data_IF_594330853420
#
_entry.id   IF_594330853420
#
_cell.length_a   1.000
_cell.length_b   1.000
_cell.length_c   1.000
_cell.angle_alpha   90.00
_cell.angle_beta   90.00
_cell.angle_gamma   90.00
#
_symmetry.space_group_name_H-M   'P 1'
#
loop_
_entity.id
_entity.type
_entity.pdbx_description
1 polymer ?
#
# COMPACT_ATOMS: atom_id res chain seq x y z
N UNK A 1 -4.68 57.02 33.22
CA UNK A 1 -4.11 56.13 32.21
C UNK A 1 -3.78 55.32 32.16
N UNK A 2 -4.53 54.15 31.66
CA UNK A 2 -4.55 52.81 31.63
C UNK A 2 -3.98 52.40 30.31
N UNK A 3 -2.36 51.43 30.82
CA UNK A 3 -1.84 51.32 29.54
C UNK A 3 -2.53 49.65 29.15
N UNK A 4 -3.19 49.39 28.49
CA UNK A 4 -3.85 48.54 27.94
C UNK A 4 -2.37 47.75 27.18
N UNK A 5 -1.88 46.99 27.60
CA UNK A 5 -0.68 45.60 27.47
C UNK A 5 -1.52 44.84 26.99
N UNK A 6 -1.54 45.09 25.17
CA UNK A 6 -2.26 43.65 24.73
C UNK A 6 -1.13 42.66 24.83
N UNK A 7 -1.22 41.05 24.92
CA UNK A 7 -0.39 40.12 24.91
C UNK A 7 -0.17 39.82 23.21
N UNK A 8 0.99 40.26 22.87
CA UNK A 8 0.85 39.57 21.58
C UNK A 8 1.51 37.97 22.02
N UNK A 9 0.48 37.33 21.30
CA UNK A 9 0.67 35.90 21.44
C UNK A 9 1.53 36.13 20.16
N UNK A 10 2.63 35.61 19.83
CA UNK A 10 3.60 35.09 18.80
C UNK A 10 3.09 33.86 18.57
N UNK A 11 1.67 34.01 17.14
CA UNK A 11 1.35 32.79 16.57
C UNK A 11 2.43 32.13 16.17
N UNK A 12 2.97 31.09 16.11
CA UNK A 12 3.96 30.22 16.10
C UNK A 12 3.94 29.75 14.57
N UNK A 13 3.66 30.84 13.65
CA UNK A 13 4.02 29.82 12.30
C UNK A 13 4.90 28.71 11.89
N UNK A 14 4.40 27.70 11.14
CA UNK A 14 5.21 26.52 11.09
C UNK A 14 5.74 26.94 9.66
N UNK A 15 6.58 27.72 9.69
CA UNK A 15 7.00 27.91 8.29
C UNK A 15 8.22 27.24 7.72
N UNK A 16 8.19 26.40 8.47
CA UNK A 16 9.16 25.16 7.39
C UNK A 16 8.48 24.38 6.20
N UNK A 17 9.49 24.20 5.07
CA UNK A 17 9.00 22.61 4.58
C UNK A 17 8.12 21.46 4.86
N UNK A 18 6.91 21.40 4.51
CA UNK A 18 6.51 19.82 4.50
C UNK A 18 7.46 18.60 4.84
N UNK A 19 6.84 17.96 5.84
CA UNK A 19 7.89 16.73 5.84
C UNK A 19 7.11 15.53 5.07
N UNK A 20 7.94 14.92 4.22
CA UNK A 20 7.08 13.64 3.58
C UNK A 20 8.05 12.17 3.89
N UNK A 21 7.91 11.24 4.57
CA UNK A 21 8.14 9.94 4.52
C UNK A 21 7.98 9.36 3.87
N UNK A 22 8.69 8.50 3.03
CA UNK A 22 8.39 7.41 1.93
C UNK A 22 8.50 5.86 2.64
N UNK A 23 7.11 5.28 1.95
CA UNK A 23 7.84 3.75 2.12
C UNK A 23 7.93 3.15 1.21
N UNK A 24 8.43 1.81 0.92
CA UNK A 24 8.66 0.73 -0.31
C UNK A 24 6.99 0.79 -0.54
N UNK A 25 6.80 -0.23 -2.00
CA UNK A 25 5.68 -0.46 -2.40
C UNK A 25 5.94 -1.68 -1.78
N UNK A 26 4.68 -2.27 -2.00
CA UNK A 26 4.16 -3.90 -1.89
C UNK A 26 3.74 -4.41 -3.45
N UNK A 27 3.85 -5.48 -3.93
CA UNK A 27 3.67 -6.12 -5.74
C UNK A 27 2.65 -7.14 -4.99
N UNK A 28 1.86 -7.21 -6.44
CA UNK A 28 1.45 -8.24 -6.95
C UNK A 28 2.07 -9.25 -7.12
N UNK A 29 1.83 -10.78 -7.04
CA UNK A 29 2.64 -12.01 -7.14
C UNK A 29 2.99 -11.84 -8.53
N UNK A 30 4.29 -12.06 -8.69
CA UNK A 30 5.23 -12.11 -10.34
C UNK A 30 5.43 -14.07 -10.89
N UNK A 31 4.89 -14.29 -11.67
CA UNK A 31 5.72 -15.74 -11.89
C UNK A 31 5.97 -15.20 -14.03
N UNK A 32 7.18 -15.58 -14.21
CA UNK A 32 7.27 -15.81 -15.91
C UNK A 32 7.41 -16.93 -16.45
N UNK A 33 6.90 -18.17 -15.68
CA UNK A 33 6.21 -18.87 -16.06
C UNK A 33 4.49 -18.95 -17.40
N UNK A 34 4.80 -19.48 -18.52
CA UNK A 34 3.79 -19.45 -19.66
C UNK A 34 2.72 -21.14 -18.68
N UNK A 35 3.03 -21.27 -17.96
CA UNK A 35 2.20 -22.22 -17.64
C UNK A 35 1.64 -22.16 -16.28
N UNK A 36 1.21 -21.21 -15.62
CA UNK A 36 0.74 -20.77 -14.76
C UNK A 36 -0.48 -19.30 -14.87
N UNK A 37 -1.40 -19.64 -14.37
CA UNK A 37 -1.94 -18.35 -14.93
C UNK A 37 -3.08 -17.42 -13.52
N UNK A 38 -2.66 -16.63 -13.22
CA UNK A 38 -3.37 -15.46 -11.97
C UNK A 38 -5.04 -15.66 -12.41
N UNK A 39 -5.91 -16.13 -11.71
CA UNK A 39 -7.40 -16.04 -11.77
C UNK A 39 -7.82 -14.99 -10.72
N UNK A 40 -7.52 -15.14 -9.33
CA UNK A 40 -8.07 -14.22 -9.21
C UNK A 40 -6.68 -13.46 -7.71
N UNK A 41 -7.05 -12.58 -7.49
CA UNK A 41 -6.24 -11.58 -5.79
C UNK A 41 -7.58 -11.14 -5.28
N UNK A 42 -7.05 -11.49 -3.58
CA UNK A 42 -8.19 -10.76 -2.74
C UNK A 42 -7.11 -10.22 -1.67
N UNK A 43 -7.08 -8.87 -2.26
CA UNK A 43 -5.98 -7.94 -1.34
C UNK A 43 -6.85 -7.39 -0.14
N UNK A 44 -6.18 -7.54 1.06
CA UNK A 44 -6.98 -6.79 2.45
C UNK A 44 -6.10 -5.65 2.67
N UNK A 45 -5.69 -4.59 3.33
CA UNK A 45 -5.06 -3.62 3.71
C UNK A 45 -6.30 -3.46 4.75
N UNK A 46 -5.06 -3.60 6.17
CA UNK A 46 -5.41 -2.64 6.98
C UNK A 46 -4.76 -1.84 7.93
N UNK A 47 -4.69 -0.52 7.87
CA UNK A 47 -3.80 0.13 8.05
C UNK A 47 -4.02 1.34 9.48
N UNK A 48 -3.23 1.57 10.55
CA UNK A 48 -3.65 2.87 11.99
C UNK A 48 -2.09 3.15 11.94
N UNK A 49 -1.59 2.73 12.52
CA UNK A 49 0.31 3.45 12.61
C UNK A 49 0.90 2.18 11.78
N UNK A 50 0.55 1.00 11.58
CA UNK A 50 1.39 -0.04 10.90
C UNK A 50 -0.07 -0.72 10.15
N UNK A 51 0.70 -0.57 8.69
CA UNK A 51 -0.40 -1.50 7.52
C UNK A 51 -0.40 -3.01 7.87
N UNK A 52 -0.86 -3.75 7.68
CA UNK A 52 -1.02 -5.25 7.57
C UNK A 52 -2.06 -5.60 6.47
N UNK A 53 -0.64 -6.17 5.74
CA UNK A 53 -1.10 -6.82 4.15
C UNK A 53 -1.49 -7.89 4.12
N UNK A 54 -2.22 -8.15 3.49
CA UNK A 54 -2.68 -9.91 3.23
C UNK A 54 -3.48 -10.31 2.07
N UNK A 55 -2.70 -10.82 0.97
CA UNK A 55 -3.00 -11.16 -0.72
C UNK A 55 -3.41 -12.35 -0.53
N UNK A 56 -4.36 -13.17 -1.11
CA UNK A 56 -4.72 -14.52 -1.61
C UNK A 56 -4.99 -14.33 -3.18
N UNK A 57 -4.17 -15.20 -3.42
CA UNK A 57 -3.99 -15.59 -4.89
C UNK A 57 -4.52 -17.07 -5.34
N UNK A 58 -5.56 -17.17 -6.61
CA UNK A 58 -5.62 -18.15 -7.07
C UNK A 58 -5.34 -18.40 -8.34
N UNK A 59 -4.60 -19.66 -8.66
CA UNK A 59 -2.96 -19.60 -9.62
C UNK A 59 -3.68 -20.61 -9.91
N UNK A 60 -3.71 -20.73 -11.31
CA UNK A 60 -4.51 -21.73 -12.13
C UNK A 60 -2.96 -22.33 -13.21
N UNK A 61 -2.57 -23.56 -12.56
CA UNK A 61 -1.62 -24.43 -13.03
C UNK A 61 -1.92 -25.10 -14.51
N UNK A 62 -1.86 -25.23 -15.77
CA UNK A 62 -1.70 -25.79 -17.57
C UNK A 62 -1.02 -27.06 -17.11
N UNK A 63 0.24 -27.15 -16.00
CA UNK A 63 1.00 -28.41 -16.07
C UNK A 63 1.47 -28.60 -14.40
N UNK A 64 1.57 -29.52 -14.22
CA UNK A 64 2.40 -30.19 -13.10
C UNK A 64 3.75 -29.62 -13.11
N UNK A 65 4.04 -29.02 -12.23
CA UNK A 65 5.59 -28.64 -12.03
C UNK A 65 5.81 -27.56 -10.70
N UNK A 66 7.27 -27.20 -10.95
CA UNK A 66 7.92 -26.40 -10.00
C UNK A 66 8.01 -24.74 -10.60
N UNK A 67 7.53 -23.83 -10.02
CA UNK A 67 7.21 -22.77 -10.35
C UNK A 67 8.06 -21.61 -9.34
N UNK A 68 8.37 -20.64 -10.10
CA UNK A 68 9.55 -19.56 -9.30
C UNK A 68 8.32 -18.34 -9.51
N UNK A 69 8.10 -17.79 -7.56
CA UNK A 69 7.45 -17.00 -7.97
C UNK A 69 8.31 -15.22 -7.23
N UNK A 70 8.19 -14.54 -7.33
CA UNK A 70 8.62 -13.25 -6.79
C UNK A 70 7.68 -12.30 -6.63
N UNK A 71 7.83 -11.47 -5.50
CA UNK A 71 7.19 -9.80 -5.44
C UNK A 71 8.26 -9.03 -4.80
N UNK A 72 7.60 -7.67 -4.51
CA UNK A 72 8.32 -6.43 -3.73
C UNK A 72 7.49 -6.34 -2.89
N UNK A 73 8.42 -6.41 -1.39
CA UNK A 73 7.55 -5.64 -0.25
C UNK A 73 9.00 -5.02 0.44
N UNK A 74 8.40 -3.65 1.16
CA UNK A 74 9.53 -3.49 2.30
C UNK A 74 10.74 -4.15 2.82
N UNK A 75 11.97 -3.68 3.14
CA UNK A 75 13.04 -4.59 3.68
C UNK A 75 12.64 -5.01 5.20
N UNK A 76 12.14 -4.32 6.15
CA UNK A 76 11.45 -4.23 7.46
C UNK A 76 10.50 -5.22 7.14
N UNK A 77 9.97 -5.78 6.42
CA UNK A 77 8.38 -6.38 6.74
C UNK A 77 8.58 -8.09 6.96
N UNK A 78 7.63 -7.68 7.74
CA UNK A 78 8.03 -9.69 8.40
C UNK A 78 6.57 -10.42 7.40
N UNK A 79 7.31 -11.19 6.96
CA UNK A 79 6.46 -11.86 5.81
C UNK A 79 6.44 -13.31 6.23
N UNK A 80 5.37 -13.63 5.44
CA UNK A 80 4.84 -14.91 6.08
C UNK A 80 4.32 -15.36 4.13
N UNK A 81 4.29 -16.85 4.36
CA UNK A 81 3.23 -16.99 2.90
C UNK A 81 3.09 -18.71 3.31
N UNK A 82 2.02 -18.75 2.66
CA UNK A 82 1.11 -19.92 3.24
C UNK A 82 0.59 -20.06 1.74
N UNK A 83 0.90 -22.19 1.37
CA UNK A 83 0.09 -22.54 0.53
C UNK A 83 -0.84 -24.19 1.01
N UNK A 84 -1.71 -24.08 0.80
CA UNK A 84 -2.39 -25.08 1.20
C UNK A 84 -2.39 -25.43 2.65
N UNK A 85 -2.07 -23.86 3.51
CA UNK A 85 -2.47 -23.50 4.90
C UNK A 85 -0.65 -24.38 5.51
N UNK A 86 -0.32 -24.07 4.65
CA UNK A 86 1.58 -24.79 5.42
C UNK A 86 2.36 -23.54 4.82
N UNK A 87 3.04 -23.22 6.32
CA UNK A 87 3.61 -22.06 5.93
C UNK A 87 5.49 -22.24 4.99
N UNK A 88 5.63 -21.40 4.12
CA UNK A 88 6.45 -21.48 3.20
C UNK A 88 8.09 -20.53 3.79
N UNK A 89 8.71 -20.96 4.72
CA UNK A 89 9.86 -20.12 4.67
C UNK A 89 10.63 -19.46 3.51
N UNK A 90 10.51 -18.39 3.69
CA UNK A 90 10.98 -17.37 2.93
C UNK A 90 12.07 -16.18 3.68
N UNK A 91 13.40 -15.89 2.53
CA UNK A 91 13.46 -14.78 2.89
C UNK A 91 13.84 -13.57 1.84
N UNK A 92 13.34 -12.63 2.35
CA UNK A 92 13.48 -10.88 1.46
C UNK A 92 15.01 -10.68 1.23
N UNK A 93 15.59 -10.15 0.25
CA UNK A 93 16.77 -10.12 -0.22
C UNK A 93 16.87 -8.75 -1.31
N UNK A 94 18.21 -7.56 -0.58
CA UNK A 94 18.10 -6.42 -1.16
C UNK A 94 18.50 -7.38 -2.69
N UNK A 95 17.75 -6.60 -3.73
CA UNK A 95 17.92 -7.23 -5.13
C UNK A 95 19.25 -5.48 -5.76
N UNK A 96 20.20 -5.32 -5.74
CA UNK A 96 21.04 -4.65 -6.22
C UNK A 96 20.83 -4.60 -7.89
N UNK A 97 20.03 -5.05 -8.66
CA UNK A 97 19.80 -5.02 -9.82
C UNK A 97 18.50 -4.19 -10.13
N UNK A 98 18.26 -3.18 -9.70
CA UNK A 98 16.66 -2.33 -9.92
C UNK A 98 16.03 -2.49 -11.22
N UNK A 99 17.12 -2.96 -12.13
CA UNK A 99 16.58 -2.69 -13.74
C UNK A 99 15.33 -3.73 -13.71
N UNK A 100 14.57 -4.79 -12.98
CA UNK A 100 13.08 -5.42 -13.26
C UNK A 100 12.38 -4.93 -12.23
N UNK A 101 12.73 -3.63 -11.58
CA UNK A 101 11.72 -2.83 -10.33
C UNK A 101 10.95 -2.31 -11.16
N UNK A 102 9.92 -1.96 -10.64
CA UNK A 102 8.71 -1.32 -11.10
C UNK A 102 8.89 0.01 -11.87
N UNK A 103 8.00 0.72 -12.87
CA UNK A 103 7.30 1.87 -13.00
C UNK A 103 7.71 3.03 -11.86
N UNK A 104 6.28 2.33 -11.16
CA UNK A 104 6.03 3.05 -9.91
C UNK A 104 7.53 3.45 -8.74
N UNK A 105 8.37 2.11 -9.28
CA UNK A 105 9.44 2.17 -8.19
C UNK A 105 10.70 3.26 -8.78
N UNK A 106 10.39 3.40 -10.56
CA UNK A 106 11.55 4.29 -11.46
C UNK A 106 10.82 5.95 -10.66
N UNK A 107 9.67 5.91 -10.54
CA UNK A 107 8.84 7.46 -10.54
C UNK A 107 9.00 7.66 -9.20
N UNK A 108 9.07 6.42 -8.06
CA UNK A 108 9.21 7.05 -6.89
C UNK A 108 11.00 7.50 -6.58
N UNK A 109 11.56 6.66 -7.06
CA UNK A 109 13.09 7.32 -7.17
C UNK A 109 13.87 8.30 -7.67
N UNK A 110 12.74 8.82 -8.61
CA UNK A 110 12.93 10.01 -9.41
C UNK A 110 11.86 11.33 -8.94
N UNK A 111 10.90 11.00 -8.35
CA UNK A 111 10.35 12.07 -7.24
C UNK A 111 11.23 12.41 -6.02
N UNK A 112 11.71 11.12 -5.52
CA UNK A 112 11.90 11.47 -4.00
C UNK A 112 13.26 11.17 -3.61
N UNK A 113 14.12 11.52 -4.44
CA UNK A 113 15.99 11.35 -4.46
C UNK A 113 16.23 12.03 -3.24
N UNK A 114 15.25 13.33 -2.92
CA UNK A 114 15.30 14.26 -1.89
C UNK A 114 14.64 13.58 -0.08
N UNK A 115 13.64 12.85 -0.25
CA UNK A 115 13.56 12.91 1.00
C UNK A 115 13.48 11.77 1.97
N UNK A 116 13.15 11.47 3.30
CA UNK A 116 13.90 10.21 4.00
C UNK A 116 12.82 9.43 3.63
N UNK A 117 13.77 8.02 3.60
CA UNK A 117 12.64 6.79 3.15
C UNK A 117 12.55 5.90 4.13
N UNK A 118 11.46 5.53 4.80
CA UNK A 118 11.18 4.53 6.23
C UNK A 118 11.96 3.48 6.05
N UNK A 119 11.79 2.88 5.25
CA UNK A 119 12.68 1.32 4.48
C UNK A 119 12.99 1.15 2.54
N UNK A 120 13.77 0.53 2.40
CA UNK A 120 14.10 -0.09 1.16
C UNK A 120 13.14 -0.91 0.83
N UNK A 121 13.14 -1.30 -0.70
CA UNK A 121 12.33 -2.49 -1.49
C UNK A 121 13.53 -3.36 -1.38
N UNK A 122 12.92 -4.81 -0.66
CA UNK A 122 13.49 -5.90 -1.20
C UNK A 122 12.43 -6.56 -1.84
N UNK A 123 13.23 -7.88 -2.29
CA UNK A 123 12.85 -8.72 -2.96
C UNK A 123 12.33 -10.44 -2.24
N UNK A 124 11.15 -10.82 -2.45
CA UNK A 124 11.17 -12.20 -1.88
C UNK A 124 10.90 -13.45 -2.94
N UNK A 125 11.79 -14.24 -3.38
CA UNK A 125 11.25 -15.37 -4.05
C UNK A 125 11.08 -16.74 -3.35
N UNK A 126 10.57 -17.18 -3.93
CA UNK A 126 10.28 -18.90 -3.65
C UNK A 126 9.36 -19.75 -4.50
N UNK A 127 9.83 -20.82 -4.48
CA UNK A 127 9.18 -21.92 -5.25
C UNK A 127 8.33 -22.49 -4.80
N UNK A 128 7.39 -22.90 -5.67
CA UNK A 128 6.00 -24.05 -5.39
C UNK A 128 6.32 -24.92 -6.55
N UNK A 129 5.75 -26.31 -6.14
CA UNK A 129 5.39 -27.53 -6.75
C UNK A 129 3.91 -26.90 -6.73
N UNK A 130 3.52 -26.94 -7.67
CA UNK A 130 2.22 -26.72 -8.48
C UNK A 130 1.47 -27.77 -8.92
N UNK A 131 -0.04 -29.15 -8.47
CA UNK A 131 -0.36 -29.96 -9.44
C UNK A 131 -1.11 -29.17 -10.23
N UNK A 132 -1.79 -29.88 -11.40
CA UNK A 132 -2.54 -29.34 -12.58
C UNK A 132 -3.60 -28.66 -11.62
N UNK A 133 -4.72 -27.60 -12.33
CA UNK A 133 -5.31 -27.11 -11.56
C UNK A 133 -5.41 -25.88 -10.80
N UNK A 134 -6.44 -25.25 -10.31
CA UNK A 134 -6.15 -24.16 -8.98
C UNK A 134 -5.81 -24.92 -7.75
N UNK A 135 -5.05 -23.63 -7.43
CA UNK A 135 -3.92 -23.67 -6.10
C UNK A 135 -4.49 -22.04 -5.41
N UNK A 136 -4.54 -22.40 -4.20
CA UNK A 136 -3.94 -20.93 -3.25
C UNK A 136 -3.24 -20.88 -2.40
N UNK A 137 -2.48 -19.35 -2.58
CA UNK A 137 -1.30 -18.22 -2.38
C UNK A 137 -1.98 -17.65 -1.41
N UNK A 138 -1.07 -17.69 -0.35
CA UNK A 138 -1.37 -16.86 0.67
C UNK A 138 -0.31 -16.26 1.20
N UNK A 139 -0.45 -14.63 0.73
CA UNK A 139 0.66 -13.71 1.53
C UNK A 139 0.43 -12.79 2.24
N UNK A 140 1.09 -12.49 3.42
CA UNK A 140 1.06 -11.69 4.53
C UNK A 140 1.94 -11.16 5.08
N UNK A 141 2.09 -9.68 4.98
CA UNK A 141 3.14 -8.90 5.83
C UNK A 141 2.68 -7.63 6.29
N UNK A 142 3.78 -6.95 7.19
CA UNK A 142 3.18 -6.08 8.06
C UNK A 142 4.79 -4.61 7.55
N UNK A 143 4.03 -3.71 7.19
CA UNK A 143 4.82 -2.55 7.06
C UNK A 143 4.30 -0.91 7.48
N UNK A 144 5.35 -0.09 7.75
CA UNK A 144 4.89 1.36 8.11
C UNK A 144 4.39 1.81 7.29
N UNK A 145 3.63 2.90 6.89
CA UNK A 145 2.97 3.55 5.70
C UNK A 145 3.88 4.84 5.54
N UNK A 146 3.78 4.95 4.21
CA UNK A 146 4.61 6.49 4.29
C UNK A 146 3.79 7.64 4.98
N UNK A 147 4.61 8.52 4.74
CA UNK A 147 3.61 9.75 5.75
C UNK A 147 3.52 11.07 5.09
N UNK A 148 2.67 12.26 4.87
CA UNK A 148 2.58 13.38 4.02
C UNK A 148 2.48 14.19 5.39
N UNK A 149 2.93 15.27 5.76
CA UNK A 149 2.45 16.69 6.30
C UNK A 149 1.92 17.13 5.62
N UNK A 150 0.01 17.45 5.99
CA UNK A 150 -0.63 18.55 4.81
C UNK A 150 -0.72 20.04 6.09
N UNK A 151 -1.27 19.99 7.30
CA UNK A 151 -1.01 21.41 8.04
C UNK A 151 -0.10 21.97 8.27
N UNK A 152 0.80 22.98 7.56
CA UNK A 152 1.67 23.27 6.95
C UNK A 152 1.52 25.13 6.29
N UNK A 153 2.28 26.03 6.97
CA UNK A 153 2.39 27.55 6.37
C UNK A 153 1.89 28.28 7.24
N UNK A 154 1.90 29.84 6.76
CA UNK A 154 1.18 30.77 7.10
C UNK A 154 0.16 31.22 8.20
N UNK A 155 -0.71 30.58 7.16
CA UNK A 155 -2.06 30.13 7.84
C UNK A 155 -2.11 28.87 8.32
N UNK A 156 -2.02 27.98 8.85
CA UNK A 156 -1.67 26.80 9.58
C UNK A 156 -1.87 27.36 11.20
N UNK A 157 -2.87 27.14 12.00
CA UNK A 157 -3.22 27.86 13.28
C UNK A 157 -3.28 26.31 14.08
N UNK A 158 -2.08 25.71 14.47
CA UNK A 158 -2.40 24.27 15.39
C UNK A 158 -0.97 23.67 14.99
N UNK A 159 -1.44 22.25 15.36
CA UNK A 159 -0.60 20.64 15.38
C UNK A 159 -0.38 20.74 13.97
N UNK A 160 0.07 20.01 13.16
CA UNK A 160 0.12 19.62 11.70
C UNK A 160 -0.49 18.48 11.64
N UNK A 161 -1.57 18.33 10.78
CA UNK A 161 -1.84 17.36 10.28
C UNK A 161 -1.17 16.52 9.28
N UNK A 162 -1.44 14.85 9.23
CA UNK A 162 -0.53 13.76 8.35
C UNK A 162 -1.59 12.82 7.61
N UNK A 163 -1.30 12.78 6.75
CA UNK A 163 -1.89 11.45 5.98
C UNK A 163 -0.72 10.27 5.58
N UNK A 164 -1.24 9.13 6.02
CA UNK A 164 -1.00 7.83 5.58
C UNK A 164 -0.73 7.48 4.00
N UNK A 165 0.58 6.94 3.60
CA UNK A 165 0.16 6.56 2.36
C UNK A 165 0.81 5.10 2.22
N UNK A 166 0.08 4.45 1.13
CA UNK A 166 0.24 3.21 1.06
C UNK A 166 0.28 3.06 -0.55
N UNK A 167 1.01 2.14 -1.25
CA UNK A 167 1.61 2.09 -2.38
C UNK A 167 1.40 0.24 -2.88
N UNK A 168 0.83 -0.14 -3.48
CA UNK A 168 0.47 -1.23 -3.89
C UNK A 168 0.59 -1.73 -5.99
N UNK A 169 1.30 -2.36 -6.14
CA UNK A 169 1.91 -2.75 -7.40
C UNK A 169 1.55 -3.48 -7.95
N UNK A 170 -0.21 -3.42 -8.94
CA UNK A 170 -0.15 -4.26 -9.48
C UNK A 170 -0.28 -4.58 -10.61
N UNK A 171 0.43 -4.10 -12.02
CA UNK A 171 1.00 -4.13 -13.28
C UNK A 171 1.68 -5.28 -13.20
N UNK A 172 2.44 -5.50 -12.51
CA UNK A 172 3.82 -6.83 -13.03
C UNK A 172 2.37 -8.66 -13.27
N UNK A 173 1.24 -8.37 -12.88
CA UNK A 173 -0.03 -9.43 -12.52
C UNK A 173 -0.03 -9.42 -14.26
N UNK A 174 -0.48 -8.01 -15.06
CA UNK A 174 -1.23 -8.23 -16.48
C UNK A 174 -0.05 -8.98 -17.32
N UNK A 175 1.23 -9.39 -17.14
CA UNK A 175 1.98 -10.40 -17.92
C UNK A 175 1.09 -11.69 -17.82
N UNK A 176 0.95 -12.32 -16.90
CA UNK A 176 0.11 -13.39 -17.39
C UNK A 176 -1.35 -14.08 -16.38
N UNK A 177 -1.93 -13.21 -16.27
CA UNK A 177 -3.38 -13.16 -15.84
C UNK A 177 -4.38 -14.47 -17.01
N UNK A 178 -5.09 -15.04 -15.96
CA UNK A 178 -6.15 -15.42 -16.53
C UNK A 178 -7.74 -14.88 -17.44
N UNK A 179 -8.19 -15.27 -18.58
CA UNK A 179 -9.31 -14.45 -19.33
C UNK A 179 -10.27 -14.11 -18.33
N UNK A 180 -10.48 -14.93 -17.19
CA UNK A 180 -11.70 -14.24 -16.23
C UNK A 180 -11.23 -13.76 -15.03
N UNK A 181 -10.02 -13.11 -15.16
CA UNK A 181 -9.43 -12.52 -14.30
C UNK A 181 -9.61 -11.56 -12.80
N UNK A 182 -10.25 -11.53 -11.40
CA UNK A 182 -10.94 -10.44 -10.63
C UNK A 182 -9.60 -10.11 -9.67
N UNK A 183 -9.75 -8.95 -9.42
CA UNK A 183 -9.33 -8.66 -8.23
C UNK A 183 -10.15 -7.47 -7.26
N UNK A 184 -9.75 -8.51 -5.73
CA UNK A 184 -10.83 -7.52 -4.53
C UNK A 184 -9.60 -6.95 -4.25
N UNK A 185 -9.91 -5.69 -3.96
CA UNK A 185 -9.21 -4.51 -2.69
C UNK A 185 -10.15 -4.60 -1.52
N UNK A 186 -9.95 -4.33 -0.47
CA UNK A 186 -10.57 -4.17 0.90
C UNK A 186 -9.34 -3.29 1.20
N UNK A 187 -9.67 -1.64 1.56
CA UNK A 187 -9.09 -0.89 2.29
C UNK A 187 -9.41 -0.95 3.86
N UNK A 188 -8.92 -1.01 5.00
CA UNK A 188 -9.74 -0.49 6.06
C UNK A 188 -8.81 0.38 7.01
N UNK A 189 -9.44 1.20 7.69
CA UNK A 189 -8.63 2.15 8.59
C UNK A 189 -9.47 2.28 10.12
N UNK A 190 -9.01 2.15 10.87
CA UNK A 190 -10.31 2.61 12.15
C UNK A 190 -10.58 4.10 11.86
N UNK A 191 -11.73 4.41 12.63
CA UNK A 191 -12.64 5.50 13.03
C UNK A 191 -12.83 5.65 13.98
N UNK A 192 -12.64 5.38 15.00
CA UNK A 192 -12.81 5.33 16.42
C UNK A 192 -12.39 6.49 17.14
N UNK A 193 -11.28 7.41 16.62
CA UNK A 193 -9.91 7.91 16.86
C UNK A 193 -10.34 9.51 16.55
N UNK A 194 -11.27 10.09 16.23
CA UNK A 194 -11.55 11.54 15.94
C UNK A 194 -11.92 12.27 17.29
N UNK A 195 -11.14 12.88 18.21
CA UNK A 195 -11.54 13.69 18.86
C UNK A 195 -12.09 15.00 18.69
N UNK A 196 -11.97 15.50 17.60
CA UNK A 196 -12.75 16.50 17.41
C UNK A 196 -14.33 16.43 16.25
N UNK A 197 -15.05 16.65 17.55
CA UNK A 197 -16.58 16.65 16.84
C UNK A 197 -16.88 16.17 15.04
N UNK A 198 -17.55 15.35 14.83
CA UNK A 198 -18.38 15.39 13.27
C UNK A 198 -17.27 14.68 11.99
N UNK A 199 -16.02 14.67 12.28
CA UNK A 199 -15.30 14.26 11.30
C UNK A 199 -15.01 12.77 11.06
N UNK A 200 -15.30 12.36 9.91
CA UNK A 200 -15.46 11.10 9.46
C UNK A 200 -13.43 11.07 9.00
N UNK A 201 -12.49 10.10 9.55
CA UNK A 201 -11.61 9.48 8.63
C UNK A 201 -11.57 9.66 7.47
N UNK A 202 -10.85 10.67 6.87
CA UNK A 202 -10.46 10.27 5.28
C UNK A 202 -9.97 9.17 4.65
N UNK A 203 -10.61 8.25 3.61
CA UNK A 203 -9.89 7.51 2.89
C UNK A 203 -9.90 7.49 1.34
N UNK A 204 -9.04 7.92 0.82
CA UNK A 204 -9.04 7.94 -0.80
C UNK A 204 -7.93 7.06 -1.31
N UNK A 205 -8.50 6.04 -2.42
CA UNK A 205 -7.60 5.85 -3.49
C UNK A 205 -7.70 5.91 -4.67
N UNK A 206 -6.17 6.09 -5.72
CA UNK A 206 -6.47 6.24 -7.11
C UNK A 206 -5.46 5.38 -7.75
N UNK A 207 -5.73 5.64 -8.92
CA UNK A 207 -4.92 4.85 -10.35
C UNK A 207 -3.83 5.88 -10.18
N UNK A 208 -2.71 5.26 -9.90
CA UNK A 208 -1.23 6.12 -10.28
C UNK A 208 -1.01 5.91 -11.60
N UNK A 209 -1.22 6.16 -12.91
CA UNK A 209 -0.65 6.15 -13.59
C UNK A 209 -0.09 7.22 -14.65
N UNK A 210 0.90 7.18 -14.74
CA UNK A 210 1.74 8.04 -16.17
C UNK A 210 1.63 9.89 -15.54
N UNK A 211 1.90 9.97 -13.84
CA UNK A 211 1.71 11.13 -13.44
C UNK A 211 0.17 11.82 -13.21
N UNK A 212 -1.01 10.89 -13.60
CA UNK A 212 -2.65 11.23 -13.80
C UNK A 212 -2.54 10.55 -12.57
N UNK A 213 -3.40 11.02 -11.23
CA UNK A 213 -4.06 10.47 -10.76
C UNK A 213 -5.64 10.55 -10.78
N UNK A 214 -6.41 9.16 -11.02
CA UNK A 214 -8.32 9.21 -11.03
C UNK A 214 -7.98 8.21 -9.78
N UNK A 215 -9.09 9.26 -8.81
CA UNK A 215 -9.83 9.17 -8.05
C UNK A 215 -10.59 7.22 -8.12
N UNK A 216 -10.63 6.18 -7.67
CA UNK A 216 -11.01 5.14 -7.69
C UNK A 216 -12.48 5.07 -6.59
N UNK A 217 -14.04 4.78 -7.13
CA UNK A 217 -15.26 5.00 -6.23
C UNK A 217 -15.42 3.39 -5.86
N UNK A 218 -15.12 3.25 -4.94
CA UNK A 218 -15.46 1.96 -3.65
C UNK A 218 -16.99 1.11 -4.34
N UNK A 219 -16.50 0.03 -4.63
CA UNK A 219 -17.84 -0.93 -5.01
C UNK A 219 -19.14 -0.95 -3.91
N UNK A 220 -18.46 -0.89 -2.95
CA UNK A 220 -19.28 -1.12 -1.42
C UNK A 220 -18.13 -0.25 -0.34
N UNK A 221 -18.74 0.16 0.81
CA UNK A 221 -18.46 0.90 1.74
C UNK A 221 -19.07 0.33 3.30
N UNK A 222 -18.54 -0.23 4.16
CA UNK A 222 -19.28 -0.86 5.40
C UNK A 222 -18.37 -0.18 6.59
N UNK A 223 -19.16 -0.09 7.52
CA UNK A 223 -18.66 -0.09 9.20
C UNK A 223 -18.79 -1.31 9.59
N UNK A 224 -17.85 -1.73 10.34
CA UNK A 224 -17.28 -2.93 10.64
C UNK A 224 -16.52 -3.09 11.72
N UNK A 225 -16.88 -3.37 13.62
CA UNK A 225 -15.82 -3.59 14.47
C UNK A 225 -14.99 -2.15 14.82
N UNK A 226 -15.42 -1.16 14.77
CA UNK A 226 -14.60 0.00 14.65
C UNK A 226 -13.70 0.52 13.49
N UNK A 227 -13.93 -0.19 12.53
CA UNK A 227 -13.40 0.13 11.40
C UNK A 227 -14.15 0.85 10.09
N UNK A 228 -14.01 1.30 8.89
CA UNK A 228 -14.37 2.04 7.79
C UNK A 228 -13.29 0.81 7.36
N UNK A 229 -14.31 0.43 5.90
CA UNK A 229 -13.76 -0.94 5.52
C UNK A 229 -14.18 -0.26 3.70
N UNK A 230 -13.55 -0.18 2.76
CA UNK A 230 -13.47 0.59 1.23
C UNK A 230 -13.46 -0.71 0.21
N UNK A 231 -14.29 -1.40 -0.51
CA UNK A 231 -13.97 -2.62 -1.10
C UNK A 231 -14.53 -1.99 -2.74
N UNK A 232 -13.24 -2.47 -3.25
CA UNK A 232 -12.49 -1.94 -4.80
C UNK A 232 -12.98 -3.54 -5.77
N UNK A 233 -13.29 -3.51 -6.67
CA UNK A 233 -14.02 -5.19 -7.84
C UNK A 233 -13.09 -4.24 -8.96
N UNK A 234 -12.62 -5.56 -9.54
CA UNK A 234 -12.03 -5.25 -10.79
C UNK A 234 -11.92 -6.37 -11.31
N UNK A 235 -11.89 -6.29 -13.22
CA UNK A 235 -12.27 -7.53 -13.60
C UNK A 235 -10.54 -7.27 -14.24
N UNK A 236 -10.76 -7.43 -15.71
CA UNK A 236 -9.45 -7.39 -16.45
C UNK A 236 -8.82 -6.09 -16.81
N UNK A 237 -9.67 -5.27 -16.18
CA UNK A 237 -9.32 -3.47 -16.47
C UNK A 237 -9.32 -3.18 -14.71
N UNK A 238 -7.87 -2.96 -14.47
CA UNK A 238 -7.32 -2.67 -12.95
C UNK A 238 -6.18 -1.90 -13.00
N UNK A 239 -6.29 -0.99 -12.29
CA UNK A 239 -5.37 0.17 -11.74
C UNK A 239 -3.75 -0.79 -12.19
N UNK A 240 -2.71 -0.30 -12.52
CA UNK A 240 -1.32 -0.37 -12.74
C UNK A 240 -0.74 -0.16 -11.20
N UNK A 241 -1.09 0.71 -10.28
CA UNK A 241 -1.27 0.99 -8.92
C UNK A 241 -1.48 1.29 -7.94
N UNK A 242 -2.02 0.68 -7.26
CA UNK A 242 -2.87 1.42 -6.00
C UNK A 242 -2.45 2.11 -5.01
N UNK A 243 -2.57 3.50 -5.33
CA UNK A 243 -2.37 4.56 -4.22
C UNK A 243 -3.32 4.68 -3.13
N UNK A 244 -3.10 5.05 -2.18
CA UNK A 244 -4.66 4.94 -1.09
C UNK A 244 -3.73 6.16 -0.10
N UNK A 245 -4.39 7.56 0.49
CA UNK A 245 -3.54 8.31 1.67
C UNK A 245 -5.32 7.91 2.64
N UNK A 246 -5.02 8.12 3.89
CA UNK A 246 -5.89 8.13 5.19
C UNK A 246 -5.65 9.00 6.17
N UNK A 247 -6.31 9.64 6.60
CA UNK A 247 -6.18 10.31 7.66
C UNK A 247 -5.15 9.73 9.19
N UNK A 248 -3.95 10.59 9.75
CA UNK A 248 -3.41 9.64 10.95
C UNK A 248 -3.07 10.74 11.87
N UNK A 249 -3.18 10.28 13.31
CA UNK A 249 -3.69 10.84 14.44
C UNK A 249 -2.09 11.54 14.60
N UNK A 250 -1.44 11.46 14.45
CA UNK A 250 0.52 12.12 14.36
C UNK A 250 1.78 11.39 13.27
N UNK A 251 2.92 12.31 13.34
CA UNK A 251 4.08 12.27 12.82
C UNK A 251 4.40 10.47 13.77
N UNK A 252 5.03 9.87 12.92
CA UNK A 252 5.48 8.37 12.83
C UNK A 252 6.95 8.45 12.95
N UNK A 253 7.56 9.61 12.72
CA UNK A 253 9.15 9.96 12.98
C UNK A 253 9.88 10.76 13.70
#
# INVERSE_FOLDING_TARGET
MSCCILPFFSLQSNSRAPRSVTAAPGSVLISKSKNVRLEAEKLSIVCDDECSIKANYRIHSLKKGDYLFSFVLPASATLEILHNQKRISVKSKEKKSLKALSRSMREQRMKYEESKAFDTPHIAEFQLTIPVGIQEVEIRYAMRPGQDETGFGYLSFGDSDFWGVIEYDLWPAKEWLSENFQLTFEMSVPEDRSFFFFGRRTVECFDAKDFSWKELEPSEELFKSGNRILTYRFGFQFPDVLHCIYDMDGPLY
#
